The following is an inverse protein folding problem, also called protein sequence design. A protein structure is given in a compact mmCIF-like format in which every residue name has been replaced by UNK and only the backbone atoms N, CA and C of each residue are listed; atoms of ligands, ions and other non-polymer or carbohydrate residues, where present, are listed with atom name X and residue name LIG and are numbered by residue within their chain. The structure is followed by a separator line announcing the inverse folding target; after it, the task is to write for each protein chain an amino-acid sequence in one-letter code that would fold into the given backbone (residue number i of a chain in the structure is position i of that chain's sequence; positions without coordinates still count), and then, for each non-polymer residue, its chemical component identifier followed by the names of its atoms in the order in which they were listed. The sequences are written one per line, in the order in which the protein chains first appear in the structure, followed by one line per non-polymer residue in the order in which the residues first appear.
data_IF_769404633033
#
_entry.id   IF_769404633033
#
_cell.length_a   1.000
_cell.length_b   1.000
_cell.length_c   1.000
_cell.angle_alpha   90.00
_cell.angle_beta   90.00
_cell.angle_gamma   90.00
#
_symmetry.space_group_name_H-M   'P 1'
#
loop_
_entity.id
_entity.type
_entity.pdbx_description
1 polymer ?
#
# COMPACT_ATOMS: atom_id res chain seq x y z
N UNK A 1 -10.24 5.95 6.15
CA UNK A 1 -9.32 5.70 6.72
C UNK A 1 -8.28 6.77 7.19
N UNK A 2 -7.47 7.06 8.90
CA UNK A 2 -6.76 8.05 9.03
C UNK A 2 -5.55 7.93 8.94
N UNK A 3 -4.51 8.90 8.47
CA UNK A 3 -3.68 8.66 8.49
C UNK A 3 -2.04 7.83 9.40
N UNK A 4 -2.74 7.66 10.90
CA UNK A 4 -2.17 6.72 11.37
C UNK A 4 -2.49 5.57 11.15
N UNK A 5 -3.62 5.10 10.98
CA UNK A 5 -4.29 3.75 10.68
C UNK A 5 -3.69 3.05 9.00
N UNK A 6 -3.49 3.88 8.17
CA UNK A 6 -2.80 3.68 7.16
C UNK A 6 -0.80 3.47 7.65
N UNK A 7 -0.37 4.01 8.37
CA UNK A 7 0.67 3.63 8.87
C UNK A 7 1.32 2.20 8.86
N UNK A 8 0.15 2.08 10.22
CA UNK A 8 -0.06 1.07 10.63
C UNK A 8 -0.57 0.05 10.12
N UNK A 9 -1.27 -0.04 9.40
CA UNK A 9 -1.95 -1.22 7.91
C UNK A 9 0.10 -1.35 6.62
N UNK A 10 0.66 -0.05 6.90
CA UNK A 10 2.09 -0.52 6.22
C UNK A 10 2.72 -1.46 6.38
N UNK A 11 2.54 -1.85 7.83
CA UNK A 11 3.74 -2.59 8.83
C UNK A 11 3.27 -4.27 8.53
N UNK A 12 4.69 -5.03 7.82
CA UNK A 12 4.29 -6.54 7.14
C UNK A 12 5.80 -7.37 8.12
N UNK A 13 5.40 -8.55 7.82
CA UNK A 13 6.57 -9.57 8.51
C UNK A 13 7.69 -9.05 7.49
N UNK A 14 7.85 -8.78 6.01
CA UNK A 14 8.40 -8.54 4.65
C UNK A 14 9.23 -7.22 4.86
N UNK A 15 10.59 -7.05 4.66
CA UNK A 15 11.19 -5.83 4.84
C UNK A 15 10.60 -5.20 3.60
N UNK A 16 10.52 -5.90 2.57
CA UNK A 16 10.35 -5.88 0.89
C UNK A 16 8.83 -5.22 0.99
N UNK A 17 8.02 -5.51 1.45
CA UNK A 17 6.15 -4.96 1.58
C UNK A 17 6.63 -3.84 2.41
N UNK A 18 7.42 -4.07 3.17
CA UNK A 18 7.36 -2.73 4.58
C UNK A 18 7.93 -1.68 3.23
N UNK A 19 9.15 -1.78 2.92
CA UNK A 19 9.73 -0.55 2.09
C UNK A 19 9.07 -0.05 1.25
N UNK A 20 8.46 -1.00 0.35
CA UNK A 20 6.77 -0.80 -0.94
C UNK A 20 6.20 0.09 -0.60
N UNK A 21 5.07 -0.39 0.62
CA UNK A 21 3.83 0.18 1.38
C UNK A 21 4.01 1.85 1.65
N UNK A 22 5.14 1.69 2.32
CA UNK A 22 5.55 2.81 3.06
C UNK A 22 6.37 4.01 2.12
N UNK A 23 7.08 3.88 1.17
CA UNK A 23 6.95 4.43 -0.09
C UNK A 23 6.31 4.99 -1.06
N UNK A 24 5.19 3.93 -1.38
CA UNK A 24 3.85 4.63 -1.97
C UNK A 24 3.46 5.50 -0.89
N UNK A 25 3.00 5.21 0.55
CA UNK A 25 2.36 5.86 1.58
C UNK A 25 2.78 7.45 1.51
N UNK A 26 4.45 7.33 1.80
CA UNK A 26 5.33 8.69 2.22
C UNK A 26 5.06 9.63 0.85
N UNK A 27 5.31 9.16 -0.45
CA UNK A 27 5.71 9.37 -2.21
C UNK A 27 4.36 10.28 -2.81
N UNK A 28 3.32 8.98 -3.01
CA UNK A 28 2.34 9.01 -3.61
C UNK A 28 1.25 9.15 -3.35
N UNK A 29 0.88 8.27 -2.46
CA UNK A 29 -0.37 8.39 -1.51
C UNK A 29 -1.02 10.16 -1.70
N UNK A 30 -0.10 11.19 -1.15
CA UNK A 30 -0.23 12.50 -0.69
C UNK A 30 -1.20 13.17 -2.23
N UNK A 31 -0.48 12.98 -3.40
CA UNK A 31 -0.64 13.13 -4.77
C UNK A 31 -1.45 12.56 -5.56
N UNK A 32 -2.37 10.98 -4.88
CA UNK A 32 -2.36 10.02 -5.88
C UNK A 32 -4.43 10.70 -5.87
N UNK A 33 -4.83 10.10 -6.89
CA UNK A 33 -6.46 10.26 -7.30
C UNK A 33 -7.53 9.70 -6.10
N UNK A 34 -8.81 10.12 -6.40
CA UNK A 34 -9.34 8.95 -4.65
C UNK A 34 -9.42 7.68 -5.44
N UNK A 35 -9.14 7.59 -6.54
CA UNK A 35 -9.83 6.19 -6.99
C UNK A 35 -8.31 5.25 -6.60
N UNK A 36 -7.35 5.97 -7.03
CA UNK A 36 -5.62 5.22 -6.69
C UNK A 36 -5.56 4.99 -4.79
N UNK A 37 -6.22 5.69 -4.22
CA UNK A 37 -6.01 5.73 -2.61
C UNK A 37 -6.92 4.74 -2.48
N UNK A 38 -8.18 4.30 -2.57
CA UNK A 38 -9.40 3.30 -2.63
C UNK A 38 -8.41 1.93 -2.82
N UNK A 39 -8.02 2.22 -4.14
CA UNK A 39 -7.66 0.99 -4.61
C UNK A 39 -6.02 0.19 -3.75
N UNK A 40 -5.27 1.39 -2.99
CA UNK A 40 -4.54 1.17 -2.36
C UNK A 40 -4.77 0.41 -0.68
N UNK A 41 -6.16 1.25 -0.25
CA UNK A 41 -6.71 0.87 0.88
C UNK A 41 -7.41 -1.21 0.30
N UNK A 42 -8.23 -0.73 -0.67
CA UNK A 42 -8.42 -2.33 -0.76
C UNK A 42 -7.08 -3.04 -0.71
N UNK A 43 -5.95 -2.88 -1.16
CA UNK A 43 -4.46 -3.85 -1.20
C UNK A 43 -4.42 -3.75 0.24
N UNK A 44 -4.01 -2.94 1.08
CA UNK A 44 -3.91 -3.40 2.46
C UNK A 44 -4.71 -4.39 2.93
N UNK A 45 -5.91 -4.80 2.75
CA UNK A 45 -6.67 -6.00 3.06
C UNK A 45 -6.13 -7.30 2.67
N UNK A 46 -5.37 -7.53 1.89
CA UNK A 46 -4.72 -8.85 1.30
C UNK A 46 -3.58 -9.10 2.41
N UNK A 47 -3.72 -10.51 2.56
CA UNK A 47 -2.86 -11.41 3.22
C UNK A 47 -1.00 -11.22 2.41
N UNK A 48 -0.27 -11.18 3.06
CA UNK A 48 1.56 -11.41 2.69
C UNK A 48 1.85 -11.61 1.48
N UNK A 49 0.95 -12.99 1.11
CA UNK A 49 1.54 -13.59 -0.05
C UNK A 49 0.60 -12.95 -1.08
N UNK A 50 -0.80 -12.73 -1.20
CA UNK A 50 -1.01 -12.29 -1.99
C UNK A 50 -0.85 -10.57 -2.04
N UNK A 51 -0.16 -10.30 -1.24
CA UNK A 51 0.10 -8.58 -1.35
C UNK A 51 0.99 -8.42 -1.99
N UNK A 52 2.12 -9.04 -2.25
CA UNK A 52 3.65 -8.82 -3.01
C UNK A 52 3.44 -8.69 -4.71
N UNK A 53 2.80 -9.77 -4.85
CA UNK A 53 1.92 -9.90 -6.46
C UNK A 53 1.21 -8.79 -6.55
N UNK A 54 0.28 -8.38 -5.92
CA UNK A 54 -0.82 -7.57 -6.22
C UNK A 54 0.10 -5.85 -6.13
N UNK A 55 0.58 -5.55 -5.62
CA UNK A 55 1.55 -4.65 -5.65
C UNK A 55 2.27 -4.70 -6.49
N UNK A 56 2.98 -5.52 -7.53
CA UNK A 56 3.77 -5.22 -8.37
C UNK A 56 2.96 -5.13 -9.68
N UNK A 57 1.62 -5.15 -9.73
CA UNK A 57 0.91 -4.85 -10.83
C UNK A 57 -0.11 -3.79 -10.83
N UNK A 58 -0.15 -3.29 -9.43
CA UNK A 58 -0.64 -1.73 -8.59
C UNK A 58 0.43 -0.91 -9.35
N UNK A 59 1.64 -0.89 -9.25
CA UNK A 59 2.80 -0.08 -9.46
C UNK A 59 2.75 0.19 -11.08
N UNK A 60 2.47 -0.91 -12.19
CA UNK A 60 2.36 -0.75 -13.40
C UNK A 60 1.21 -0.18 -14.07
N UNK A 61 0.28 0.52 -13.52
CA UNK A 61 -0.97 1.08 -13.73
C UNK A 61 -1.02 2.25 -13.13
#
# INVERSE_FOLDING_TARGET
MNSSQLYWQCRRGSLELDLLLRSYLENDYPSATEQKRQQFVELLKLEDDDLLPALHIFKVL
#
